data_IF_048544657362
#
_entry.id   IF_048544657362
#
_cell.length_a   1.000
_cell.length_b   1.000
_cell.length_c   1.000
_cell.angle_alpha   90.00
_cell.angle_beta   90.00
_cell.angle_gamma   90.00
#
_symmetry.space_group_name_H-M   'P 1'
#
loop_
_entity.id
_entity.type
_entity.pdbx_description
1 polymer ?
#
# COMPACT_ATOMS: atom_id res chain seq x y z
N UNK A 1 32.42 -28.94 9.40
CA UNK A 1 32.06 -28.89 8.07
C UNK A 1 30.89 -28.17 8.15
N UNK A 2 31.21 -26.84 7.52
CA UNK A 2 30.20 -25.93 7.16
C UNK A 2 30.90 -25.20 6.01
N UNK A 3 30.78 -26.00 4.82
CA UNK A 3 31.31 -25.44 3.45
C UNK A 3 30.81 -24.07 2.66
N UNK A 4 31.39 -23.36 3.37
CA UNK A 4 31.78 -21.47 2.47
C UNK A 4 32.04 -22.32 1.01
N UNK A 5 31.09 -21.36 0.18
CA UNK A 5 31.30 -21.62 -1.23
C UNK A 5 30.49 -22.47 -2.00
N UNK A 6 29.22 -22.60 -2.61
CA UNK A 6 28.88 -23.08 -3.77
C UNK A 6 28.27 -21.39 -4.79
N UNK A 7 29.28 -20.83 -5.25
CA UNK A 7 29.14 -20.29 -6.51
C UNK A 7 28.54 -20.61 -7.57
N UNK A 8 26.91 -20.86 -7.68
CA UNK A 8 25.65 -21.24 -8.27
C UNK A 8 25.66 -20.27 -9.80
N UNK A 9 26.78 -20.07 -10.36
CA UNK A 9 26.75 -18.98 -11.70
C UNK A 9 26.29 -19.98 -12.36
N UNK A 10 25.44 -20.43 -13.05
CA UNK A 10 24.73 -21.40 -14.17
C UNK A 10 23.23 -21.10 -14.08
N UNK A 11 22.07 -20.55 -13.04
CA UNK A 11 20.90 -20.67 -13.60
C UNK A 11 20.57 -19.73 -14.49
N UNK A 12 20.22 -19.61 -15.32
CA UNK A 12 19.32 -18.56 -15.99
C UNK A 12 17.90 -18.34 -15.57
N UNK A 13 17.70 -18.54 -14.51
CA UNK A 13 16.48 -17.97 -13.97
C UNK A 13 17.14 -18.01 -12.34
N UNK A 14 17.36 -16.27 -12.72
CA UNK A 14 17.68 -16.23 -10.86
C UNK A 14 16.03 -15.87 -10.42
N UNK A 15 15.53 -16.67 -9.06
CA UNK A 15 14.52 -16.32 -8.78
C UNK A 15 15.17 -15.56 -7.53
N UNK A 16 13.73 -14.75 -6.91
CA UNK A 16 13.61 -14.23 -5.62
C UNK A 16 13.45 -15.37 -4.20
N UNK A 17 14.55 -15.27 -3.86
CA UNK A 17 13.84 -16.44 -2.43
C UNK A 17 13.29 -15.35 -1.30
N UNK A 18 11.90 -15.00 -1.08
CA UNK A 18 11.50 -14.75 0.34
C UNK A 18 11.46 -16.06 1.52
N UNK A 19 12.14 -15.90 2.75
CA UNK A 19 12.00 -16.80 3.74
C UNK A 19 10.46 -16.53 4.04
N UNK A 20 9.78 -17.44 4.50
CA UNK A 20 8.13 -16.97 4.79
C UNK A 20 8.16 -18.75 6.08
N UNK A 21 6.83 -18.28 6.69
CA UNK A 21 6.55 -19.60 7.52
C UNK A 21 6.11 -20.52 6.72
N UNK A 22 5.97 -21.77 7.81
CA UNK A 22 5.35 -22.98 6.95
C UNK A 22 3.74 -22.83 6.63
N UNK A 23 3.08 -21.74 7.78
CA UNK A 23 1.67 -21.25 7.26
C UNK A 23 1.38 -20.74 6.02
N UNK A 24 2.63 -19.63 5.59
CA UNK A 24 2.37 -18.56 4.51
C UNK A 24 2.63 -19.17 3.55
N UNK A 25 4.09 -20.26 3.57
CA UNK A 25 3.87 -21.38 2.42
C UNK A 25 2.64 -21.72 2.28
N UNK A 26 1.94 -22.60 2.79
CA UNK A 26 0.71 -23.54 2.57
C UNK A 26 -0.32 -22.88 2.14
N UNK A 27 -0.30 -21.09 2.59
CA UNK A 27 -1.70 -20.36 2.10
C UNK A 27 -1.13 -20.41 0.62
N UNK A 28 0.25 -19.36 0.22
CA UNK A 28 0.34 -19.42 -0.78
C UNK A 28 0.79 -20.36 -1.91
N UNK A 29 0.37 -21.73 -1.28
CA UNK A 29 0.25 -22.91 -2.48
C UNK A 29 -1.42 -23.09 -2.84
N UNK A 30 -2.09 -22.48 -1.53
CA UNK A 30 -3.23 -22.51 -1.74
C UNK A 30 -4.05 -21.57 -3.03
N UNK A 31 -2.77 -20.45 -3.12
CA UNK A 31 -3.86 -19.69 -3.58
C UNK A 31 -3.58 -19.56 -5.88
N UNK A 32 -4.67 -19.21 -6.09
CA UNK A 32 -4.99 -19.63 -8.14
C UNK A 32 -3.81 -19.11 -8.86
N UNK A 33 -3.62 -19.84 -9.90
CA UNK A 33 -2.63 -19.10 -10.80
C UNK A 33 -2.78 -17.58 -11.19
N UNK A 34 -4.05 -17.17 -11.24
CA UNK A 34 -4.15 -15.79 -11.55
C UNK A 34 -3.73 -15.19 -9.94
N UNK A 35 -3.54 -15.24 -8.97
CA UNK A 35 -3.40 -14.87 -7.75
C UNK A 35 -1.59 -14.70 -7.42
N UNK A 36 -1.11 -15.80 -7.66
CA UNK A 36 0.26 -16.07 -7.82
C UNK A 36 0.99 -15.12 -8.96
N UNK A 37 0.28 -15.13 -10.53
CA UNK A 37 0.82 -14.35 -11.38
C UNK A 37 0.63 -12.42 -11.14
N UNK A 38 -0.38 -11.93 -10.48
CA UNK A 38 -0.72 -10.72 -9.84
C UNK A 38 0.74 -10.36 -8.72
N UNK A 39 0.94 -11.53 -7.75
CA UNK A 39 1.67 -11.20 -6.51
C UNK A 39 2.92 -10.68 -7.70
N UNK A 40 3.29 -11.90 -8.37
CA UNK A 40 4.51 -11.66 -9.04
C UNK A 40 4.76 -10.30 -9.63
N UNK A 41 3.46 -9.66 -10.61
CA UNK A 41 3.05 -8.76 -11.28
C UNK A 41 3.65 -7.50 -10.53
N UNK A 42 2.98 -7.60 -9.01
CA UNK A 42 3.51 -7.13 -7.92
C UNK A 42 5.04 -6.11 -7.53
N UNK A 43 5.90 -7.56 -7.01
CA UNK A 43 6.83 -7.83 -6.75
C UNK A 43 8.02 -7.30 -7.97
N UNK A 44 7.62 -7.52 -9.10
CA UNK A 44 8.03 -7.11 -10.43
C UNK A 44 7.92 -5.29 -10.44
N UNK A 45 6.91 -4.74 -10.17
CA UNK A 45 6.67 -3.41 -10.16
C UNK A 45 7.52 -2.96 -9.25
N UNK A 46 7.60 -3.15 -8.05
CA UNK A 46 8.02 -2.94 -7.48
C UNK A 46 10.24 -3.02 -6.91
N UNK A 47 10.21 -3.99 -7.82
CA UNK A 47 11.64 -3.87 -8.10
C UNK A 47 12.08 -2.87 -9.09
N UNK A 48 11.23 -2.71 -10.19
CA UNK A 48 11.30 -1.30 -11.08
C UNK A 48 11.26 -0.15 -10.79
N UNK A 49 10.37 -0.12 -9.54
CA UNK A 49 9.76 1.49 -8.99
C UNK A 49 10.18 1.58 -7.52
N UNK A 50 11.03 1.12 -6.52
CA UNK A 50 10.92 1.29 -5.01
C UNK A 50 10.50 2.14 -4.38
N UNK A 51 10.66 3.37 -5.21
CA UNK A 51 9.84 4.63 -4.72
C UNK A 51 8.33 4.07 -3.85
N UNK A 52 7.60 3.05 -4.95
CA UNK A 52 5.79 2.68 -3.98
C UNK A 52 6.10 1.92 -2.96
N UNK A 53 7.78 1.48 -2.26
CA UNK A 53 7.30 0.98 -1.29
C UNK A 53 7.19 1.84 0.13
N UNK A 54 7.46 3.37 -0.17
CA UNK A 54 7.42 4.15 1.06
C UNK A 54 6.25 4.37 1.35
N UNK A 55 5.25 3.73 0.01
CA UNK A 55 3.65 4.51 0.01
C UNK A 55 2.85 3.31 0.56
N UNK A 56 3.50 2.26 0.71
CA UNK A 56 3.09 0.58 0.83
C UNK A 56 2.31 1.40 2.27
N UNK A 57 2.70 1.51 3.53
CA UNK A 57 2.12 1.49 4.75
C UNK A 57 1.01 2.21 4.80
N UNK A 58 0.35 3.39 3.67
CA UNK A 58 -0.40 3.89 3.61
C UNK A 58 -1.18 3.07 2.85
N UNK A 59 -1.23 2.65 1.80
CA UNK A 59 -1.89 1.42 0.91
C UNK A 59 -2.30 0.60 1.79
N UNK A 60 -1.66 -0.19 2.24
CA UNK A 60 -1.88 -1.32 3.74
C UNK A 60 -3.03 -1.06 4.82
N UNK A 61 -3.04 0.27 5.38
CA UNK A 61 -4.25 1.16 6.43
C UNK A 61 -5.27 1.40 5.55
N UNK A 62 -5.14 2.02 4.46
CA UNK A 62 -6.23 2.39 3.38
C UNK A 62 -7.24 0.75 3.18
N UNK A 63 -6.29 0.13 2.94
CA UNK A 63 -7.30 -0.97 2.39
C UNK A 63 -8.02 -1.73 3.81
N UNK A 64 -7.14 -1.71 4.58
CA UNK A 64 -7.74 -2.45 5.70
C UNK A 64 -9.14 -1.24 6.36
N UNK A 65 -8.95 -0.13 6.15
CA UNK A 65 -9.63 0.63 6.69
C UNK A 65 -10.98 0.40 5.64
N UNK A 66 -10.75 0.50 4.14
CA UNK A 66 -11.73 0.29 3.29
C UNK A 66 -12.81 -1.19 3.46
N UNK A 67 -12.31 -2.04 4.16
CA UNK A 67 -12.94 -3.29 4.47
C UNK A 67 -14.17 -3.07 5.96
N UNK A 68 -13.39 -2.10 6.72
CA UNK A 68 -14.47 -2.00 7.47
C UNK A 68 -15.32 -0.78 7.08
N UNK A 69 -15.19 0.34 6.41
CA UNK A 69 -16.34 1.35 5.97
C UNK A 69 -15.98 2.16 4.31
N UNK A 70 -16.58 1.90 3.91
CA UNK A 70 -16.37 2.54 1.83
C UNK A 70 -15.75 3.89 2.20
N UNK A 71 -16.48 4.79 3.32
CA UNK A 71 -16.47 5.92 4.00
C UNK A 71 -14.90 6.67 4.59
N UNK A 72 -13.92 6.33 4.13
CA UNK A 72 -12.53 6.69 4.58
C UNK A 72 -11.93 7.78 4.29
N UNK A 73 -11.75 8.92 5.21
CA UNK A 73 -10.66 9.50 5.51
C UNK A 73 -9.58 9.90 4.97
N UNK A 74 -9.10 9.84 3.68
CA UNK A 74 -6.94 10.03 3.04
C UNK A 74 -6.23 10.46 3.91
N UNK A 75 -6.65 11.40 4.51
CA UNK A 75 -5.45 12.23 5.58
C UNK A 75 -5.63 11.28 7.06
N UNK A 76 -6.45 10.78 7.59
CA UNK A 76 -6.24 9.79 8.53
C UNK A 76 -6.43 8.80 8.72
N UNK A 77 -7.08 7.86 7.68
CA UNK A 77 -7.60 6.70 7.23
C UNK A 77 -8.99 6.06 8.49
N UNK A 78 -9.14 7.11 9.33
CA UNK A 78 -10.26 6.67 9.84
C UNK A 78 -11.87 6.56 8.98
N UNK A 79 -11.82 5.00 9.27
CA UNK A 79 -13.42 4.94 8.52
C UNK A 79 -15.08 5.16 9.13
N UNK A 80 -15.51 6.08 8.75
CA UNK A 80 -17.12 6.56 9.33
C UNK A 80 -18.01 5.92 8.43
N UNK A 81 -19.04 5.77 8.99
CA UNK A 81 -20.52 5.18 9.20
C UNK A 81 -21.58 5.63 8.22
N UNK A 82 -21.11 6.98 7.15
CA UNK A 82 -21.24 7.50 6.45
C UNK A 82 -20.63 8.54 5.74
N UNK A 83 -20.93 9.27 4.72
CA UNK A 83 -20.63 10.05 3.66
C UNK A 83 -20.72 11.24 4.39
N UNK A 84 -21.71 11.63 4.74
CA UNK A 84 -22.35 13.19 5.54
C UNK A 84 -21.31 13.14 6.99
N UNK A 85 -20.93 12.11 7.25
CA UNK A 85 -20.03 12.21 8.70
C UNK A 85 -18.64 11.84 8.57
N UNK A 86 -18.25 11.37 7.06
CA UNK A 86 -16.90 11.92 6.68
C UNK A 86 -16.59 13.03 6.53
N UNK A 87 -17.86 13.67 5.32
CA UNK A 87 -17.89 15.58 5.06
C UNK A 87 -17.76 16.41 6.26
N UNK A 88 -18.03 16.02 7.25
CA UNK A 88 -18.36 16.50 8.31
C UNK A 88 -16.75 16.62 9.10
N UNK A 89 -16.35 15.33 9.14
CA UNK A 89 -14.80 15.17 9.82
C UNK A 89 -13.98 16.31 8.66
N UNK A 90 -14.21 15.70 7.40
CA UNK A 90 -13.05 16.65 6.68
C UNK A 90 -13.33 18.34 7.11
N UNK A 91 -14.31 18.37 7.30
CA UNK A 91 -14.58 20.11 7.52
C UNK A 91 -14.22 20.67 8.84
N UNK A 92 -14.39 19.99 9.74
CA UNK A 92 -14.10 20.47 11.33
C UNK A 92 -12.83 20.22 12.03
N UNK A 93 -12.41 18.98 11.61
CA UNK A 93 -11.50 17.98 12.09
C UNK A 93 -10.08 18.87 11.88
N UNK A 94 -9.23 18.85 13.06
CA UNK A 94 -8.03 19.31 12.79
C UNK A 94 -7.04 18.05 12.08
N UNK A 95 -7.02 18.75 11.07
CA UNK A 95 -5.80 17.87 9.85
C UNK A 95 -4.75 18.44 9.80
N UNK A 96 -3.87 17.50 9.26
CA UNK A 96 -2.28 17.54 9.67
C UNK A 96 -2.08 18.20 7.77
N UNK A 97 -1.25 19.03 7.83
CA UNK A 97 -1.58 19.95 6.52
C UNK A 97 0.02 19.17 5.28
N UNK A 98 0.09 17.96 5.78
CA UNK A 98 1.04 17.45 5.21
C UNK A 98 0.31 15.94 4.56
N UNK A 99 0.44 15.77 3.42
CA UNK A 99 0.28 14.74 2.54
C UNK A 99 0.79 13.13 3.20
N UNK A 100 -0.01 12.23 3.59
CA UNK A 100 -0.05 11.31 4.25
C UNK A 100 1.24 10.01 3.43
N UNK A 101 0.95 10.09 1.88
CA UNK A 101 1.64 9.67 0.99
C UNK A 101 3.05 9.96 0.57
N UNK A 102 3.27 10.87 0.00
CA UNK A 102 4.29 11.58 -0.31
C UNK A 102 5.62 12.92 0.49
N UNK A 103 4.50 12.63 1.65
CA UNK A 103 4.78 14.18 2.54
C UNK A 103 5.44 15.30 2.29
N UNK A 104 5.19 15.92 1.29
CA UNK A 104 4.63 17.17 0.95
C UNK A 104 3.68 17.64 2.14
N UNK A 105 4.12 19.24 2.41
CA UNK A 105 3.45 19.68 3.02
C UNK A 105 2.64 21.26 1.67
N UNK A 106 1.39 21.27 2.98
CA UNK A 106 0.43 22.38 2.04
C UNK A 106 0.18 23.53 3.13
N UNK A 107 -0.58 24.60 2.72
CA UNK A 107 -1.08 25.66 3.47
C UNK A 107 -2.15 25.65 4.13
N UNK A 108 -3.29 24.70 3.15
CA UNK A 108 -4.79 24.75 3.56
C UNK A 108 -4.82 22.83 3.48
N UNK A 109 -6.05 22.49 4.59
CA UNK A 109 -6.47 20.69 4.04
C UNK A 109 -7.15 21.00 2.34
N UNK A 110 -7.89 22.53 2.01
CA UNK A 110 -8.52 21.64 0.98
C UNK A 110 -7.23 21.63 -0.39
N UNK A 111 -6.08 22.04 -0.23
CA UNK A 111 -5.23 22.33 -1.24
C UNK A 111 -4.34 20.99 -1.07
N UNK A 112 -4.71 20.30 0.27
CA UNK A 112 -3.86 19.04 0.54
C UNK A 112 -4.79 18.06 -0.16
N UNK A 113 -6.69 17.84 -0.09
CA UNK A 113 -7.14 17.29 -0.38
C UNK A 113 -7.08 17.14 -1.90
N UNK A 114 -7.44 17.98 -2.68
CA UNK A 114 -7.05 18.45 -4.28
C UNK A 114 -5.59 17.59 -4.70
N UNK A 115 -4.73 17.91 -3.86
CA UNK A 115 -3.85 17.26 -4.49
C UNK A 115 -3.33 15.77 -4.34
N UNK A 116 -4.46 15.42 -2.98
CA UNK A 116 -4.14 13.60 -2.52
C UNK A 116 -5.48 13.29 -4.09
N UNK A 117 -6.31 14.03 -4.10
CA UNK A 117 -6.88 13.14 -5.40
C UNK A 117 -6.52 13.70 -6.92
N UNK A 118 -5.88 14.34 -7.01
CA UNK A 118 -4.99 14.55 -8.61
C UNK A 118 -3.42 14.02 -8.62
N UNK A 119 -3.07 13.97 -7.66
CA UNK A 119 -1.43 13.32 -8.03
C UNK A 119 -1.76 11.51 -7.04
N UNK A 120 -2.39 11.62 -6.41
CA UNK A 120 -2.80 10.06 -5.76
C UNK A 120 -3.94 9.68 -6.06
N UNK A 121 -4.54 9.96 -6.50
CA UNK A 121 -6.07 9.18 -7.07
C UNK A 121 -6.93 9.01 -6.21
N UNK A 122 -7.03 9.61 -5.32
CA UNK A 122 -7.93 9.31 -3.96
C UNK A 122 -8.57 9.99 -3.25
N UNK A 123 -9.76 10.30 -3.73
CA UNK A 123 -10.64 11.59 -3.93
C UNK A 123 -11.98 11.14 -3.15
N UNK A 124 -12.50 11.90 -2.04
CA UNK A 124 -13.50 11.60 -1.44
C UNK A 124 -14.97 12.71 -2.24
N UNK A 125 -15.81 12.18 -2.85
CA UNK A 125 -17.30 12.61 -3.32
C UNK A 125 -18.14 12.45 -2.19
#
# INVERSE_FOLDING_TARGET
MTESGTKKYLSNHKSIAIHVTLEELRRYHSLTPEQKRLIRAIVKALIYRPDLLAESDYLMKLLQSKAVSPYVCPLCLLPFSSLTALKQHIRYAEHTKVCPICKREFTTTDALLDHVCKKHNICVS
#
